data_IF_742228151296
#
_entry.id   IF_742228151296
#
_cell.length_a   1.000
_cell.length_b   1.000
_cell.length_c   1.000
_cell.angle_alpha   90.00
_cell.angle_beta   90.00
_cell.angle_gamma   90.00
#
_symmetry.space_group_name_H-M   'P 1'
#
loop_
_entity.id
_entity.type
_entity.pdbx_description
1 polymer ?
#
# COMPACT_ATOMS: atom_id res chain seq x y z
N UNK A 1 46.68 71.34 -26.25
CA UNK A 1 47.17 71.57 -25.23
C UNK A 1 46.01 71.70 -24.05
N UNK A 2 46.29 70.48 -22.91
CA UNK A 2 44.52 69.89 -22.16
C UNK A 2 43.58 69.26 -22.98
N UNK A 3 43.74 68.26 -23.50
CA UNK A 3 42.50 67.44 -24.00
C UNK A 3 42.11 66.48 -21.93
N UNK A 4 41.78 66.49 -21.65
CA UNK A 4 41.25 65.80 -20.45
C UNK A 4 40.56 64.57 -20.39
N UNK A 5 40.79 63.28 -20.66
CA UNK A 5 40.51 62.01 -21.35
C UNK A 5 39.45 62.35 -19.53
N UNK A 6 37.91 61.76 -19.93
CA UNK A 6 37.35 60.87 -18.34
C UNK A 6 37.85 59.81 -17.98
N UNK A 7 38.08 59.55 -17.23
CA UNK A 7 38.20 58.07 -16.68
C UNK A 7 37.06 57.45 -16.66
N UNK A 8 37.41 55.56 -16.83
CA UNK A 8 35.95 54.78 -16.72
C UNK A 8 35.50 55.01 -15.69
N UNK A 9 34.26 55.02 -15.74
CA UNK A 9 33.70 55.11 -14.33
C UNK A 9 33.36 53.34 -13.89
N UNK A 10 33.92 53.34 -13.06
CA UNK A 10 34.01 51.70 -12.59
C UNK A 10 32.17 51.38 -12.30
N UNK A 11 31.44 50.77 -12.83
CA UNK A 11 30.18 50.07 -12.61
C UNK A 11 30.39 48.92 -11.82
N UNK A 12 30.15 49.16 -10.22
CA UNK A 12 30.20 48.10 -9.57
C UNK A 12 28.92 47.40 -9.87
N UNK A 13 28.96 46.40 -10.93
CA UNK A 13 27.76 45.83 -10.65
C UNK A 13 28.10 44.80 -9.29
N UNK A 14 27.16 44.78 -8.47
CA UNK A 14 26.94 43.81 -7.60
C UNK A 14 26.18 43.44 -7.84
N UNK A 15 26.66 42.01 -8.11
CA UNK A 15 25.83 40.62 -8.53
C UNK A 15 25.22 40.28 -6.75
N UNK A 16 24.11 41.11 -6.35
CA UNK A 16 22.71 39.91 -5.63
C UNK A 16 22.51 39.21 -6.43
N UNK A 17 24.00 37.97 -5.84
CA UNK A 17 23.15 36.35 -5.53
C UNK A 17 22.22 36.37 -4.46
N UNK A 18 20.92 36.62 -5.13
CA UNK A 18 20.02 36.30 -4.02
C UNK A 18 20.26 35.00 -4.21
N UNK A 19 21.02 34.12 -3.31
CA UNK A 19 20.67 32.32 -3.10
C UNK A 19 19.44 32.48 -2.10
N UNK A 20 18.61 31.69 -2.90
CA UNK A 20 17.34 31.35 -2.55
C UNK A 20 17.96 30.41 -1.67
N UNK A 21 18.20 30.56 -0.23
CA UNK A 21 18.12 29.69 0.90
C UNK A 21 16.97 28.92 0.57
N UNK A 22 17.03 27.84 -0.25
CA UNK A 22 16.51 26.72 0.27
C UNK A 22 16.12 26.26 1.81
N UNK A 23 15.08 27.04 2.46
CA UNK A 23 14.52 26.66 3.71
C UNK A 23 14.22 24.90 3.47
N UNK A 24 15.52 24.19 3.99
CA UNK A 24 14.82 22.60 4.14
C UNK A 24 13.69 22.60 5.10
N UNK A 25 12.96 22.35 4.45
CA UNK A 25 11.26 21.90 5.10
C UNK A 25 11.86 20.75 5.43
N UNK A 26 11.95 20.61 7.13
CA UNK A 26 12.16 19.30 7.86
C UNK A 26 10.03 19.02 7.91
N UNK A 27 9.90 17.92 6.95
CA UNK A 27 8.85 17.34 7.10
C UNK A 27 8.52 16.79 8.45
N UNK A 28 8.78 16.25 9.23
CA UNK A 28 8.43 15.49 10.88
C UNK A 28 7.61 16.50 11.29
N UNK A 29 7.71 18.17 11.35
CA UNK A 29 7.26 18.99 12.70
C UNK A 29 6.16 19.55 12.05
N UNK A 30 6.09 19.73 10.52
CA UNK A 30 4.71 20.27 10.23
C UNK A 30 3.77 19.87 10.58
N UNK A 31 2.94 19.23 11.67
CA UNK A 31 1.54 19.46 12.08
C UNK A 31 0.79 20.86 11.75
N UNK A 32 1.52 21.86 10.94
CA UNK A 32 0.06 22.96 10.78
C UNK A 32 -0.54 22.59 9.70
N UNK A 33 -0.06 21.71 8.48
CA UNK A 33 -1.04 21.06 7.31
C UNK A 33 -1.85 20.00 7.94
N UNK A 34 -3.43 20.39 7.90
CA UNK A 34 -4.13 19.10 7.65
C UNK A 34 -4.33 18.29 6.19
N UNK A 35 -3.41 16.95 6.28
CA UNK A 35 -3.32 16.94 5.01
C UNK A 35 -5.40 16.31 4.44
N UNK A 36 -5.57 16.05 3.49
CA UNK A 36 -6.82 16.07 3.09
C UNK A 36 -6.78 15.09 2.14
N UNK A 37 -7.45 14.01 2.09
CA UNK A 37 -7.80 12.33 1.02
C UNK A 37 -8.75 11.86 1.01
N UNK A 38 -8.48 11.55 0.42
CA UNK A 38 -10.25 10.39 -0.27
C UNK A 38 -10.22 9.08 0.21
N UNK A 39 -10.91 8.35 0.30
CA UNK A 39 -10.73 7.12 0.52
C UNK A 39 -12.41 6.48 0.54
N UNK A 40 -12.25 4.81 0.14
CA UNK A 40 -13.40 4.22 -0.52
C UNK A 40 -14.33 3.73 0.89
N UNK A 41 -15.30 3.75 1.29
CA UNK A 41 -16.45 3.33 2.14
C UNK A 41 -16.19 1.83 2.03
N UNK A 42 -15.98 0.80 2.94
CA UNK A 42 -16.38 -0.66 3.11
C UNK A 42 -17.52 -1.29 3.09
N UNK A 43 -18.50 -0.37 3.78
CA UNK A 43 -19.90 -0.86 3.89
C UNK A 43 -20.57 -1.62 2.91
N UNK A 44 -20.29 -0.81 1.73
CA UNK A 44 -21.44 -1.40 0.17
C UNK A 44 -20.99 -2.70 0.41
N UNK A 45 -21.84 -3.51 -0.04
CA UNK A 45 -21.88 -4.82 -0.99
C UNK A 45 -20.65 -4.98 -1.98
N UNK A 46 -20.92 -3.49 -3.08
CA UNK A 46 -20.52 -4.04 -3.94
C UNK A 46 -19.85 -2.59 -4.36
N UNK A 47 -18.38 -2.66 -4.59
CA UNK A 47 -17.51 -1.72 -4.86
C UNK A 47 -17.73 -0.40 -5.16
N UNK A 48 -18.54 -0.68 -6.15
CA UNK A 48 -19.09 0.17 -7.74
C UNK A 48 -20.11 1.60 -6.89
N UNK A 49 -20.86 0.89 -5.64
CA UNK A 49 -22.08 1.30 -4.95
C UNK A 49 -21.27 1.60 -3.51
N UNK A 50 -19.86 1.36 -3.19
CA UNK A 50 -19.61 3.13 -2.29
C UNK A 50 -19.58 4.05 -2.18
N UNK A 51 -19.81 4.52 -1.61
CA UNK A 51 -19.67 6.15 -1.03
C UNK A 51 -17.95 6.35 -1.06
N UNK A 52 -17.79 7.69 -2.00
CA UNK A 52 -16.49 8.17 -1.39
C UNK A 52 -16.51 9.02 0.13
N UNK A 53 -15.24 8.53 0.90
CA UNK A 53 -15.41 8.89 2.02
C UNK A 53 -14.28 10.52 1.92
N UNK A 54 -13.96 11.44 2.47
CA UNK A 54 -13.20 12.55 2.53
C UNK A 54 -12.64 12.80 3.86
N UNK A 55 -11.56 12.40 3.85
CA UNK A 55 -10.89 12.80 5.24
C UNK A 55 -10.07 13.71 5.66
N UNK A 56 -9.98 14.17 6.22
CA UNK A 56 -8.83 15.42 7.02
C UNK A 56 -8.39 14.95 8.32
N UNK A 57 -6.60 15.08 8.09
CA UNK A 57 -5.80 14.84 9.14
C UNK A 57 -6.10 14.42 10.49
N UNK A 58 -5.77 13.09 11.09
CA UNK A 58 -6.19 12.76 12.76
C UNK A 58 -5.34 13.63 13.45
N UNK A 59 -6.17 14.33 14.20
CA UNK A 59 -6.12 15.19 15.28
C UNK A 59 -5.47 16.70 14.94
N UNK A 60 -6.08 17.16 13.66
CA UNK A 60 -5.60 18.65 12.73
C UNK A 60 -5.82 19.66 13.85
N UNK A 61 -5.16 20.04 14.84
CA UNK A 61 -5.40 21.10 15.24
C UNK A 61 -6.14 22.21 14.75
N UNK A 62 -5.83 22.62 13.09
CA UNK A 62 -6.28 24.05 12.14
C UNK A 62 -7.40 23.35 10.92
N UNK A 63 -8.15 22.85 10.93
CA UNK A 63 -8.56 21.97 9.97
C UNK A 63 -9.44 23.20 8.56
N UNK A 64 -8.94 22.63 7.73
CA UNK A 64 -9.51 23.87 6.51
C UNK A 64 -11.03 24.23 6.91
N UNK A 65 -11.30 25.36 6.40
CA UNK A 65 -12.57 25.53 6.98
C UNK A 65 -13.54 25.31 6.12
N UNK A 66 -13.58 24.88 4.80
CA UNK A 66 -14.03 23.53 4.04
C UNK A 66 -13.40 23.27 3.07
N UNK A 67 -14.24 21.91 2.65
CA UNK A 67 -13.44 20.79 1.92
C UNK A 67 -14.51 20.56 0.82
N UNK A 68 -14.47 20.54 -0.70
CA UNK A 68 -15.33 20.09 -1.63
C UNK A 68 -14.50 19.39 -2.18
N UNK A 69 -15.55 18.24 -3.05
CA UNK A 69 -15.49 16.97 -3.84
C UNK A 69 -15.11 17.45 -5.10
N UNK A 70 -14.65 16.72 -5.98
CA UNK A 70 -14.91 17.67 -7.69
C UNK A 70 -14.44 16.45 -8.75
N UNK A 71 -14.87 16.23 -9.86
CA UNK A 71 -14.87 15.27 -10.43
C UNK A 71 -13.32 15.91 -11.94
N UNK A 72 -13.04 17.36 -11.25
CA UNK A 72 -11.54 17.42 -12.58
C UNK A 72 -10.85 18.32 -11.19
N UNK A 73 -9.47 18.38 -11.55
CA UNK A 73 -8.68 19.14 -10.39
C UNK A 73 -9.14 20.41 -10.31
N UNK A 74 -10.08 20.90 -9.43
CA UNK A 74 -10.34 22.41 -9.16
C UNK A 74 -9.39 23.58 -9.07
N UNK A 75 -7.73 23.39 -9.16
CA UNK A 75 -6.96 24.30 -9.14
C UNK A 75 -6.78 25.16 -10.76
N UNK A 76 -7.35 24.27 -11.81
CA UNK A 76 -7.80 24.44 -13.50
C UNK A 76 -9.16 24.88 -13.64
N UNK A 77 -9.64 24.00 -13.01
CA UNK A 77 -11.32 23.95 -13.22
C UNK A 77 -12.20 25.17 -12.31
N UNK A 78 -13.24 25.77 -13.11
CA UNK A 78 -13.80 26.65 -11.99
C UNK A 78 -15.91 25.22 -11.96
N UNK A 79 -15.96 24.66 -12.34
CA UNK A 79 -16.80 23.47 -11.51
C UNK A 79 -16.76 23.27 -10.15
N UNK A 80 -18.55 23.29 -9.95
CA UNK A 80 -19.13 22.92 -8.77
C UNK A 80 -18.08 21.88 -7.50
N UNK A 81 -18.72 21.90 -6.89
CA UNK A 81 -18.48 20.64 -5.98
C UNK A 81 -19.67 19.72 -6.31
N UNK A 82 -18.77 18.01 -6.16
CA UNK A 82 -19.97 17.24 -6.41
C UNK A 82 -20.46 17.17 -4.65
N UNK A 83 -19.58 17.33 -3.69
CA UNK A 83 -20.18 17.21 -2.43
C UNK A 83 -18.95 18.45 -1.72
N UNK A 84 -19.57 18.64 -0.45
CA UNK A 84 -18.90 19.57 0.17
C UNK A 84 -18.97 19.79 1.71
N UNK A 85 -18.59 19.91 2.22
CA UNK A 85 -17.64 19.57 4.57
C UNK A 85 -17.83 20.97 4.81
N UNK A 86 -18.30 21.41 5.45
CA UNK A 86 -17.66 22.42 6.40
C UNK A 86 -17.28 21.65 8.19
N UNK A 87 -15.79 21.99 8.13
CA UNK A 87 -15.09 21.28 9.28
C UNK A 87 -15.51 20.84 10.42
N UNK A 88 -16.19 22.61 10.67
CA UNK A 88 -16.28 22.71 12.21
C UNK A 88 -17.56 22.10 12.85
N UNK A 89 -18.29 21.14 11.66
CA UNK A 89 -19.50 20.42 11.84
C UNK A 89 -19.23 19.23 12.28
N UNK A 90 -17.59 18.59 11.99
CA UNK A 90 -17.64 17.24 12.02
C UNK A 90 -15.85 16.84 12.66
N UNK A 91 -15.89 17.30 13.72
CA UNK A 91 -14.13 16.83 14.81
C UNK A 91 -13.64 15.87 14.73
N UNK A 92 -14.52 14.13 13.92
CA UNK A 92 -14.13 13.01 13.70
C UNK A 92 -13.42 13.00 12.38
N UNK A 93 -13.20 13.95 11.58
CA UNK A 93 -11.98 14.63 10.09
C UNK A 93 -12.78 13.06 9.18
N UNK A 94 -13.75 13.14 9.34
CA UNK A 94 -14.54 12.13 8.12
C UNK A 94 -15.78 12.36 7.67
N UNK A 95 -15.98 12.57 6.72
CA UNK A 95 -17.16 12.91 5.84
C UNK A 95 -17.96 11.86 5.36
N UNK A 96 -18.37 10.87 5.09
CA UNK A 96 -19.19 9.88 3.91
C UNK A 96 -20.04 10.87 2.98
N UNK A 97 -19.77 10.77 1.84
CA UNK A 97 -20.35 11.80 0.60
C UNK A 97 -21.38 10.74 0.28
N UNK A 98 -22.48 11.65 -0.40
CA UNK A 98 -23.58 10.63 -1.31
C UNK A 98 -23.30 10.16 -2.76
N UNK A 99 -21.60 11.11 -2.86
CA UNK A 99 -21.13 10.23 -4.23
C UNK A 99 -20.22 8.64 -3.96
N UNK A 100 -21.20 8.16 -5.06
CA UNK A 100 -20.38 6.58 -5.09
C UNK A 100 -19.55 6.35 -6.32
N UNK A 101 -18.10 5.73 -5.75
CA UNK A 101 -17.05 5.64 -6.60
C UNK A 101 -17.66 5.10 -8.26
N UNK A 102 -19.26 4.53 -8.33
CA UNK A 102 -19.00 3.82 -9.61
C UNK A 102 -18.23 2.77 -10.52
N UNK A 103 -18.25 2.84 -11.66
CA UNK A 103 -17.19 1.71 -12.11
C UNK A 103 -15.93 2.28 -12.38
N UNK A 104 -15.26 1.93 -11.54
CA UNK A 104 -13.88 2.47 -12.15
C UNK A 104 -13.38 1.98 -13.46
N UNK A 105 -12.73 3.13 -14.43
CA UNK A 105 -11.98 2.89 -15.47
C UNK A 105 -10.54 3.59 -14.86
N UNK A 106 -9.48 2.40 -15.31
CA UNK A 106 -8.23 2.75 -14.59
C UNK A 106 -7.64 3.31 -16.01
N UNK A 107 -6.78 4.98 -15.48
CA UNK A 107 -6.62 5.74 -16.69
C UNK A 107 -4.96 4.61 -17.19
N UNK A 108 -4.87 5.36 -18.53
CA UNK A 108 -3.57 5.23 -19.10
C UNK A 108 -3.34 3.95 -19.29
N UNK A 109 -4.38 3.20 -20.17
CA UNK A 109 -4.03 1.74 -20.45
C UNK A 109 -4.15 0.29 -19.28
N UNK A 110 -4.09 1.10 -17.98
CA UNK A 110 -3.95 0.15 -16.74
C UNK A 110 -5.43 -0.91 -16.90
N UNK A 111 -6.24 -1.00 -17.39
CA UNK A 111 -7.02 -1.79 -17.21
C UNK A 111 -6.88 -3.21 -17.53
N UNK A 112 -7.15 -4.11 -16.87
CA UNK A 112 -6.77 -5.88 -17.02
C UNK A 112 -6.46 -6.05 -18.24
N UNK A 113 -8.01 -5.76 -19.15
CA UNK A 113 -8.73 -6.29 -19.95
C UNK A 113 -7.72 -5.59 -21.83
N UNK A 114 -7.33 -4.21 -21.58
CA UNK A 114 -6.65 -3.27 -22.44
C UNK A 114 -5.36 -3.55 -22.41
N UNK A 115 -4.11 -3.90 -21.48
CA UNK A 115 -3.21 -3.56 -21.34
C UNK A 115 -2.28 -4.37 -23.02
N UNK A 116 -3.27 -5.49 -23.16
CA UNK A 116 -2.56 -6.04 -24.62
C UNK A 116 -2.72 -5.28 -25.66
N UNK A 117 -3.83 -4.60 -25.69
CA UNK A 117 -4.10 -3.24 -26.71
C UNK A 117 -3.46 -2.51 -27.10
N UNK A 118 -3.32 -1.78 -25.42
CA UNK A 118 -2.32 -0.50 -25.46
C UNK A 118 -1.66 -0.67 -24.11
N UNK A 119 -0.07 -0.50 -24.06
CA UNK A 119 0.57 -1.19 -23.43
C UNK A 119 0.44 0.21 -22.22
N UNK A 120 0.72 -0.12 -21.03
CA UNK A 120 0.15 1.02 -20.17
C UNK A 120 1.72 1.98 -20.10
N UNK A 121 0.97 3.66 -19.96
CA UNK A 121 2.26 4.85 -19.76
C UNK A 121 2.93 4.22 -18.14
N UNK A 122 4.12 3.98 -18.18
CA UNK A 122 4.72 4.04 -16.98
C UNK A 122 5.00 5.28 -16.16
N UNK A 123 4.25 6.43 -16.43
CA UNK A 123 4.62 7.68 -16.26
C UNK A 123 3.77 8.31 -14.40
N UNK A 124 4.74 7.75 -13.36
CA UNK A 124 4.12 7.62 -12.19
C UNK A 124 2.55 7.59 -11.66
N UNK A 125 2.29 8.10 -10.50
CA UNK A 125 0.49 8.30 -10.40
C UNK A 125 -0.16 8.97 -11.12
N UNK A 126 -1.09 8.43 -11.35
CA UNK A 126 -2.33 9.52 -11.65
C UNK A 126 -3.98 9.04 -11.69
N UNK A 127 -4.37 10.34 -11.55
CA UNK A 127 -5.45 10.69 -10.70
C UNK A 127 -6.93 9.71 -11.45
N UNK A 128 -7.47 9.27 -10.74
CA UNK A 128 -9.21 9.00 -11.29
C UNK A 128 -9.67 10.19 -10.97
N UNK A 129 -11.08 10.29 -12.21
CA UNK A 129 -11.88 11.93 -11.68
C UNK A 129 -12.28 11.81 -10.21
N UNK A 130 -11.94 12.09 -9.23
CA UNK A 130 -12.02 12.15 -8.00
C UNK A 130 -11.10 13.13 -7.47
N UNK A 131 -11.57 13.98 -7.34
CA UNK A 131 -10.42 15.23 -6.40
C UNK A 131 -10.97 16.01 -5.61
N UNK A 132 -10.38 16.30 -4.26
CA UNK A 132 -10.66 16.13 -2.92
C UNK A 132 -9.61 18.27 -3.19
N UNK A 133 -10.05 19.00 -2.60
CA UNK A 133 -9.72 20.45 -2.08
C UNK A 133 -10.49 21.04 -0.68
N UNK A 134 -9.01 21.80 -0.44
CA UNK A 134 -9.18 22.19 1.11
C UNK A 134 -9.37 23.52 0.59
N UNK A 135 -10.30 24.45 1.63
CA UNK A 135 -10.33 25.85 1.26
C UNK A 135 -10.39 26.48 2.74
N UNK A 136 -9.49 27.51 2.85
CA UNK A 136 -9.64 28.64 3.95
C UNK A 136 -10.41 29.96 3.31
N UNK A 137 -11.56 29.62 3.49
CA UNK A 137 -12.49 30.62 2.84
C UNK A 137 -12.17 30.48 1.55
N UNK A 138 -11.79 31.52 0.69
CA UNK A 138 -11.76 31.58 -0.68
C UNK A 138 -10.37 31.16 -1.14
N UNK A 139 -9.39 30.63 -0.24
CA UNK A 139 -8.21 30.54 -0.50
C UNK A 139 -7.95 28.93 -0.38
N UNK A 140 -7.41 28.50 -1.55
CA UNK A 140 -7.02 26.61 -1.96
C UNK A 140 -6.06 26.89 -1.15
N UNK A 141 -5.72 25.35 -0.26
CA UNK A 141 -4.88 25.24 0.63
C UNK A 141 -4.22 23.83 0.28
N UNK A 142 -4.86 22.66 -0.03
CA UNK A 142 -4.47 21.63 -1.06
C UNK A 142 -5.31 21.30 -1.97
N UNK A 143 -5.21 20.46 -2.96
CA UNK A 143 -5.68 19.37 -3.58
C UNK A 143 -4.89 18.08 -3.53
N UNK A 144 -6.07 17.32 -3.03
CA UNK A 144 -5.39 15.47 -3.55
C UNK A 144 -6.60 15.06 -4.49
N UNK A 145 -6.34 13.44 -5.08
CA UNK A 145 -7.17 12.80 -5.83
C UNK A 145 -7.30 11.34 -5.19
N UNK A 146 -8.53 10.46 -5.50
CA UNK A 146 -8.12 9.34 -5.83
C UNK A 146 -7.53 9.24 -7.12
N UNK A 147 -6.54 7.69 -6.63
CA UNK A 147 -5.16 7.63 -7.99
C UNK A 147 -4.94 6.37 -7.83
N UNK A 148 -4.34 5.85 -9.08
CA UNK A 148 -3.40 4.64 -9.01
C UNK A 148 -2.11 5.04 -9.18
N UNK A 149 -1.19 4.33 -8.35
CA UNK A 149 0.11 4.78 -8.40
C UNK A 149 0.88 3.29 -8.79
N UNK A 150 1.07 2.64 -9.95
CA UNK A 150 1.35 1.97 -10.63
C UNK A 150 3.22 1.51 -10.88
N UNK A 151 3.62 2.77 -10.94
CA UNK A 151 5.04 2.44 -10.89
C UNK A 151 5.94 3.53 -9.17
N UNK A 152 5.06 3.51 -8.26
CA UNK A 152 5.72 4.21 -7.61
C UNK A 152 7.10 4.21 -6.97
N UNK A 153 7.51 2.85 -6.67
CA UNK A 153 8.91 2.19 -6.33
C UNK A 153 10.07 2.68 -7.25
N UNK A 154 9.92 2.50 -8.47
CA UNK A 154 10.19 2.61 -9.69
C UNK A 154 10.82 4.60 -10.22
N UNK A 155 9.55 4.89 -9.81
CA UNK A 155 9.47 6.70 -10.04
C UNK A 155 10.20 7.47 -8.56
N UNK A 156 10.80 6.57 -7.84
CA UNK A 156 11.26 7.15 -6.69
C UNK A 156 12.61 6.34 -6.40
N UNK A 157 13.48 7.09 -7.14
CA UNK A 157 15.21 6.72 -7.15
C UNK A 157 15.69 6.53 -6.01
N UNK A 158 15.44 7.03 -5.00
CA UNK A 158 16.17 7.38 -3.81
C UNK A 158 15.94 5.70 -2.94
N UNK A 159 15.07 5.22 -3.58
CA UNK A 159 14.24 3.90 -2.98
C UNK A 159 14.96 2.76 -3.20
N UNK A 160 15.79 2.97 -4.55
CA UNK A 160 15.95 1.46 -5.33
C UNK A 160 17.39 0.89 -4.36
N UNK A 161 18.01 1.81 -3.84
CA UNK A 161 19.91 0.83 -2.89
C UNK A 161 18.85 1.05 -1.46
N UNK A 162 17.76 1.36 -1.08
CA UNK A 162 17.40 0.89 0.45
C UNK A 162 16.51 -0.63 0.34
N UNK A 163 17.02 -0.86 2.00
CA UNK A 163 17.40 -2.57 1.89
C UNK A 163 15.98 -2.42 2.23
N UNK A 164 14.99 -3.50 1.88
CA UNK A 164 13.60 -4.09 1.76
C UNK A 164 12.94 -3.65 3.47
N UNK A 165 14.05 -4.51 4.28
CA UNK A 165 13.55 -4.12 6.03
C UNK A 165 13.26 -2.82 6.10
N UNK A 166 13.93 -1.76 5.48
CA UNK A 166 13.84 -0.39 5.88
C UNK A 166 12.97 0.61 5.45
N UNK A 167 12.12 -0.16 3.92
CA UNK A 167 11.00 0.29 3.41
C UNK A 167 9.63 -0.13 3.76
N UNK A 168 8.91 0.90 3.88
CA UNK A 168 7.53 1.17 4.44
C UNK A 168 6.82 0.30 3.22
N UNK A 169 6.40 -0.88 3.02
CA UNK A 169 5.71 -1.34 2.12
C UNK A 169 4.10 -1.52 2.45
N UNK A 170 3.35 -1.55 1.58
CA UNK A 170 1.68 -1.52 1.74
C UNK A 170 1.53 -2.72 1.52
N UNK A 171 0.53 -3.55 1.79
CA UNK A 171 0.26 -4.76 1.90
C UNK A 171 -1.51 -5.28 1.64
N UNK A 172 -2.00 -6.17 1.65
CA UNK A 172 -3.30 -6.58 1.60
C UNK A 172 -3.12 -8.20 2.22
N UNK A 173 -3.78 -8.18 3.69
CA UNK A 173 -4.49 -9.53 3.85
C UNK A 173 -4.91 -10.47 3.21
N UNK A 174 -5.25 -11.25 3.20
CA UNK A 174 -5.69 -12.76 1.85
C UNK A 174 -6.21 -11.91 0.76
N UNK A 175 -5.02 -11.48 0.11
CA UNK A 175 -5.15 -10.71 -1.16
C UNK A 175 -5.83 -11.18 -2.51
N UNK A 176 -6.24 -12.47 -2.15
CA UNK A 176 -6.83 -13.33 -3.49
C UNK A 176 -8.33 -13.22 -3.04
N UNK A 177 -9.14 -12.28 -1.58
CA UNK A 177 -10.09 -12.55 -1.10
C UNK A 177 -11.01 -11.78 -1.27
N UNK A 178 -11.15 -11.50 -2.84
CA UNK A 178 -11.71 -10.37 -3.22
C UNK A 178 -12.81 -10.62 -3.66
N UNK A 179 -14.66 -9.57 -3.62
CA UNK A 179 -15.81 -9.76 -3.81
C UNK A 179 -15.97 -10.24 -5.03
N UNK A 180 -16.71 -11.59 -5.13
CA UNK A 180 -16.92 -12.01 -7.27
C UNK A 180 -18.44 -12.36 -7.01
N UNK A 181 -19.46 -11.83 -7.42
CA UNK A 181 -20.64 -12.00 -7.77
C UNK A 181 -20.99 -13.26 -7.34
N UNK A 182 -20.63 -13.97 -8.76
CA UNK A 182 -21.09 -15.33 -8.69
C UNK A 182 -20.82 -16.52 -7.39
N UNK A 183 -20.03 -16.04 -6.59
CA UNK A 183 -19.53 -16.16 -4.74
C UNK A 183 -20.03 -16.00 -3.91
N UNK A 184 -20.83 -14.62 -3.86
CA UNK A 184 -21.44 -14.03 -3.16
C UNK A 184 -23.11 -14.57 -3.24
N UNK A 185 -23.13 -15.60 -3.52
CA UNK A 185 -24.13 -16.60 -3.46
C UNK A 185 -24.34 -17.76 -1.85
N UNK A 186 -22.96 -17.95 -1.39
CA UNK A 186 -22.27 -18.23 -0.61
C UNK A 186 -22.85 -17.24 0.34
N UNK A 187 -23.65 -17.06 1.37
CA UNK A 187 -24.25 -16.43 2.45
C UNK A 187 -22.71 -16.54 3.51
N UNK A 188 -21.87 -17.41 4.14
CA UNK A 188 -20.83 -17.71 4.52
C UNK A 188 -19.04 -17.23 3.74
N UNK A 189 -19.70 -17.14 2.38
CA UNK A 189 -18.73 -16.35 2.06
C UNK A 189 -18.68 -14.99 1.74
N UNK A 190 -20.33 -14.48 1.77
CA UNK A 190 -20.48 -13.43 1.77
C UNK A 190 -20.04 -12.06 2.43
N UNK A 191 -20.63 -13.26 3.75
CA UNK A 191 -20.19 -12.26 4.97
C UNK A 191 -18.56 -12.28 5.83
N UNK A 192 -18.13 -13.45 5.51
CA UNK A 192 -16.91 -13.42 6.14
C UNK A 192 -15.71 -14.15 4.88
N UNK A 193 -15.83 -14.44 3.81
CA UNK A 193 -14.91 -14.58 2.76
C UNK A 193 -13.97 -13.82 2.54
N UNK A 194 -14.73 -12.67 2.59
CA UNK A 194 -14.42 -11.42 1.52
C UNK A 194 -13.55 -10.72 2.08
N UNK A 195 -12.02 -10.12 2.09
CA UNK A 195 -11.31 -8.88 2.89
C UNK A 195 -10.84 -8.17 1.88
N UNK A 196 -11.14 -8.18 0.68
CA UNK A 196 -11.12 -7.25 -0.26
C UNK A 196 -11.89 -6.56 -1.30
N UNK A 197 -11.83 -5.29 -1.88
CA UNK A 197 -13.09 -4.84 -2.93
C UNK A 197 -12.21 -5.12 -4.47
N UNK A 198 -11.33 -5.48 -4.35
CA UNK A 198 -10.25 -5.14 -5.62
C UNK A 198 -9.61 -6.64 -6.11
N UNK A 199 -9.62 -7.13 -7.58
CA UNK A 199 -8.98 -7.90 -7.44
C UNK A 199 -7.80 -7.66 -7.25
N UNK A 200 -6.67 -8.70 -7.55
CA UNK A 200 -5.22 -8.61 -7.66
C UNK A 200 -4.73 -7.33 -8.48
N UNK A 201 -5.18 -7.43 -9.45
CA UNK A 201 -4.04 -6.94 -10.36
C UNK A 201 -4.85 -5.31 -10.25
N UNK A 202 -5.86 -4.66 -9.72
CA UNK A 202 -6.32 -3.41 -9.21
C UNK A 202 -5.80 -3.09 -7.86
N UNK A 203 -5.75 -4.10 -6.89
CA UNK A 203 -4.67 -3.49 -5.90
C UNK A 203 -3.45 -3.03 -6.32
N UNK A 204 -2.54 -4.15 -7.02
CA UNK A 204 -1.38 -3.52 -7.58
C UNK A 204 -1.52 -2.44 -8.67
N UNK A 205 -2.10 -1.85 -9.34
CA UNK A 205 -2.58 -0.97 -9.93
C UNK A 205 -2.58 0.51 -9.06
N UNK A 206 -3.18 0.09 -7.79
CA UNK A 206 -3.32 0.93 -6.79
C UNK A 206 -2.36 1.54 -5.73
N UNK A 207 -1.33 0.48 -6.13
CA UNK A 207 0.13 0.69 -5.35
C UNK A 207 0.57 -0.56 -4.24
N UNK A 208 -0.40 -1.59 -4.26
CA UNK A 208 0.21 -2.86 -3.01
C UNK A 208 0.71 -3.41 -3.76
N UNK A 209 2.04 -3.32 -3.20
CA UNK A 209 3.42 -4.59 -3.13
C UNK A 209 3.50 -5.60 -2.14
N UNK A 210 2.97 -6.09 -1.45
CA UNK A 210 2.35 -6.87 -0.67
C UNK A 210 1.38 -7.79 -0.15
N UNK A 211 1.65 -9.07 -0.89
CA UNK A 211 0.66 -9.58 -1.30
C UNK A 211 0.27 -11.04 -0.09
N UNK A 212 -0.22 -11.05 0.77
CA UNK A 212 -0.82 -12.59 1.87
C UNK A 212 -1.88 -13.14 1.31
N UNK A 213 -1.36 -14.78 0.91
CA UNK A 213 -1.66 -15.67 0.48
C UNK A 213 -1.89 -16.95 1.64
N UNK A 214 -3.02 -17.42 1.66
CA UNK A 214 -3.39 -19.01 2.45
C UNK A 214 -3.76 -19.66 1.81
N UNK A 215 -3.34 -20.92 1.29
CA UNK A 215 -3.97 -21.79 0.51
C UNK A 215 -4.55 -23.24 0.80
N UNK A 216 -5.55 -23.40 -0.22
CA UNK A 216 -6.07 -24.92 0.48
C UNK A 216 -6.00 -25.96 -1.26
N UNK A 217 -6.15 -27.23 -0.99
CA UNK A 217 -6.16 -28.22 -1.79
C UNK A 217 -7.46 -28.37 -2.00
N UNK A 218 -8.19 -27.99 -2.93
CA UNK A 218 -9.63 -28.66 -3.39
C UNK A 218 -9.39 -29.89 -4.22
N UNK A 219 -9.35 -30.76 -3.87
CA UNK A 219 -9.65 -31.76 -4.48
C UNK A 219 -10.39 -31.98 -5.25
N UNK A 220 -12.03 -31.97 -4.44
CA UNK A 220 -13.31 -32.19 -5.55
C UNK A 220 -13.36 -31.03 -7.00
N UNK A 221 -12.26 -30.01 -6.88
CA UNK A 221 -12.29 -29.34 -8.18
C UNK A 221 -11.85 -30.31 -9.22
N UNK A 222 -13.16 -30.55 -10.07
CA UNK A 222 -12.90 -31.29 -11.23
C UNK A 222 -12.49 -30.47 -12.60
N UNK A 223 -11.01 -30.57 -12.37
CA UNK A 223 -10.08 -29.96 -13.83
C UNK A 223 -9.36 -31.33 -13.71
N UNK A 224 -9.52 -31.70 -14.56
CA UNK A 224 -8.56 -33.20 -15.24
C UNK A 224 -7.67 -32.69 -16.04
N UNK A 225 -7.93 -31.42 -16.81
CA UNK A 225 -6.48 -30.84 -17.55
C UNK A 225 -5.85 -30.13 -17.10
N UNK A 226 -5.64 -29.57 -15.70
CA UNK A 226 -4.72 -29.08 -14.83
C UNK A 226 -4.87 -28.98 -13.65
N UNK A 227 -4.07 -29.84 -12.85
CA UNK A 227 -3.94 -30.54 -11.03
C UNK A 227 -4.36 -28.88 -10.06
N UNK A 228 -3.30 -28.10 -10.88
CA UNK A 228 -2.57 -27.09 -10.24
C UNK A 228 -4.24 -26.20 -10.02
N UNK A 229 -4.75 -26.56 -11.10
CA UNK A 229 -6.39 -25.85 -10.87
C UNK A 229 -6.89 -26.05 -9.18
N UNK A 230 -5.97 -27.12 -8.72
CA UNK A 230 -6.94 -27.27 -7.30
C UNK A 230 -6.63 -26.58 -6.35
N UNK A 231 -5.37 -25.86 -6.54
CA UNK A 231 -5.25 -24.87 -5.57
C UNK A 231 -6.02 -23.58 -5.06
N UNK A 232 -6.32 -23.49 -4.47
CA UNK A 232 -7.07 -22.04 -4.18
C UNK A 232 -6.62 -21.25 -2.81
N UNK A 233 -6.94 -19.90 -3.26
CA UNK A 233 -6.88 -18.97 -1.87
C UNK A 233 -8.23 -19.47 -1.04
N UNK A 234 -7.47 -19.62 0.35
CA UNK A 234 -8.68 -19.74 1.51
C UNK A 234 -8.57 -18.01 2.25
N UNK A 235 -9.80 -18.23 2.72
CA UNK A 235 -9.87 -17.16 4.05
C UNK A 235 -10.88 -18.11 5.37
N UNK A 236 -10.72 -18.23 6.35
CA UNK A 236 -10.94 -18.71 7.81
C UNK A 236 -11.72 -20.05 7.40
N UNK A 237 -11.03 -20.52 6.19
CA UNK A 237 -10.89 -22.01 6.15
C UNK A 237 -12.63 -22.03 4.84
N UNK A 238 -12.46 -21.50 3.74
CA UNK A 238 -13.77 -20.97 2.85
C UNK A 238 -12.34 -20.87 1.87
N UNK A 239 -13.05 -21.44 0.54
CA UNK A 239 -12.25 -21.48 -0.46
C UNK A 239 -12.51 -20.40 -1.35
N UNK A 240 -11.80 -19.50 -2.01
CA UNK A 240 -12.21 -18.17 -2.25
C UNK A 240 -12.23 -18.10 -3.82
N UNK A 241 -10.76 -17.91 -4.65
CA UNK A 241 -10.52 -17.88 -5.90
C UNK A 241 -9.62 -19.30 -5.93
N UNK A 242 -9.58 -19.75 -7.29
CA UNK A 242 -8.06 -20.32 -8.05
C UNK A 242 -6.87 -19.30 -7.73
N UNK A 243 -5.97 -20.14 -7.32
CA UNK A 243 -4.50 -19.13 -7.25
C UNK A 243 -3.79 -19.00 -8.77
N UNK A 244 -4.35 -19.31 -9.79
CA UNK A 244 -3.98 -19.18 -11.17
C UNK A 244 -4.41 -17.89 -11.41
N UNK A 245 -5.43 -17.19 -10.87
CA UNK A 245 -5.91 -16.02 -11.59
C UNK A 245 -4.45 -14.97 -11.09
N UNK A 246 -4.47 -15.41 -9.53
CA UNK A 246 -3.82 -14.25 -8.92
C UNK A 246 -2.23 -14.40 -9.21
N UNK A 247 -1.60 -15.56 -9.62
CA UNK A 247 -0.20 -15.06 -10.36
C UNK A 247 -0.45 -14.89 -11.51
N UNK A 248 -1.54 -15.08 -13.03
CA UNK A 248 -1.20 -14.71 -14.23
C UNK A 248 -1.27 -13.13 -13.62
N UNK A 249 -1.90 -12.11 -12.88
CA UNK A 249 -2.27 -11.00 -12.62
C UNK A 249 -0.47 -10.44 -12.22
N UNK A 250 -0.27 -10.92 -10.67
CA UNK A 250 1.04 -10.38 -10.76
C UNK A 250 2.27 -10.75 -11.98
N UNK A 251 2.62 -12.12 -12.50
CA UNK A 251 3.18 -11.67 -13.41
C UNK A 251 3.39 -10.96 -14.60
N UNK A 252 2.15 -10.70 -15.06
CA UNK A 252 1.28 -9.51 -15.86
C UNK A 252 1.96 -8.30 -15.43
N UNK A 253 1.46 -7.97 -13.88
CA UNK A 253 2.04 -6.63 -13.24
C UNK A 253 3.43 -6.84 -13.51
N UNK A 254 4.08 -6.97 -12.70
CA UNK A 254 6.02 -6.97 -12.86
C UNK A 254 5.98 -6.89 -13.91
N UNK A 255 6.32 -7.72 -15.00
CA UNK A 255 6.56 -7.77 -16.22
C UNK A 255 6.57 -6.37 -16.85
N UNK A 256 5.08 -5.75 -16.98
CA UNK A 256 4.93 -4.90 -17.77
C UNK A 256 5.06 -3.30 -16.74
N UNK A 257 5.17 -3.37 -14.95
CA UNK A 257 5.17 -1.92 -14.24
C UNK A 257 6.94 -1.87 -13.94
N UNK A 258 7.61 -3.16 -14.08
CA UNK A 258 9.06 -3.49 -13.52
C UNK A 258 9.01 -3.18 -12.39
N UNK A 259 7.79 -3.04 -11.46
CA UNK A 259 7.65 -2.55 -9.81
C UNK A 259 8.49 -4.31 -9.32
N UNK A 260 8.92 -3.90 -7.93
CA UNK A 260 8.62 -5.27 -7.02
C UNK A 260 7.14 -5.61 -6.78
N UNK A 261 7.31 -6.99 -6.56
CA UNK A 261 5.93 -7.39 -5.89
C UNK A 261 6.43 -8.70 -4.96
N UNK A 262 6.08 -8.28 -3.85
CA UNK A 262 5.77 -9.79 -2.64
C UNK A 262 5.02 -10.33 -2.75
N UNK A 263 5.21 -11.54 -3.03
CA UNK A 263 3.88 -12.40 -2.28
C UNK A 263 4.43 -13.45 -1.44
N UNK A 264 3.51 -13.45 -0.42
CA UNK A 264 3.97 -14.25 0.98
C UNK A 264 2.50 -15.60 0.65
N UNK A 265 3.32 -16.49 0.74
CA UNK A 265 2.41 -17.90 1.13
C UNK A 265 2.68 -18.48 2.96
N UNK A 266 1.54 -17.88 3.80
CA UNK A 266 1.96 -17.65 4.72
C UNK A 266 0.73 -18.73 5.67
N UNK A 267 0.28 -19.25 5.03
CA UNK A 267 -0.99 -20.88 5.92
C UNK A 267 -0.91 -21.56 4.50
N UNK A 268 -1.25 -23.23 4.91
CA UNK A 268 -1.83 -23.62 4.26
C UNK A 268 -3.17 -24.27 4.64
N UNK A 269 -3.69 -24.29 4.92
CA UNK A 269 -4.84 -24.34 5.95
C UNK A 269 -6.14 -25.57 5.55
N UNK A 270 -5.68 -26.23 4.16
CA UNK A 270 -6.79 -27.21 3.67
C UNK A 270 -5.69 -28.02 2.94
N UNK A 271 -6.19 -29.25 3.53
CA UNK A 271 -5.69 -30.55 2.88
C UNK A 271 -3.75 -29.82 2.36
N UNK A 272 -3.11 -29.23 2.74
CA UNK A 272 -1.87 -29.58 2.75
C UNK A 272 -0.68 -30.74 3.18
N UNK A 273 -0.20 -31.77 2.18
CA UNK A 273 0.77 -32.60 2.94
C UNK A 273 2.36 -32.29 2.15
N UNK A 274 3.47 -32.70 2.10
CA UNK A 274 4.15 -32.58 1.89
C UNK A 274 4.59 -32.90 0.20
N UNK A 275 3.77 -33.71 -0.08
CA UNK A 275 3.58 -34.23 -1.91
C UNK A 275 2.86 -32.38 -2.65
N UNK A 276 2.06 -32.68 -1.63
CA UNK A 276 1.14 -30.94 -2.23
C UNK A 276 1.92 -30.06 -2.12
N UNK A 277 2.54 -29.41 -1.09
CA UNK A 277 3.83 -28.37 -1.85
C UNK A 277 4.76 -28.73 -2.21
N UNK A 278 5.06 -29.86 -2.51
CA UNK A 278 6.07 -30.21 -3.69
C UNK A 278 5.37 -29.69 -5.20
N UNK A 279 4.20 -30.36 -5.26
CA UNK A 279 3.18 -29.76 -6.53
C UNK A 279 3.02 -28.82 -6.52
N UNK A 280 2.75 -27.98 -5.59
CA UNK A 280 2.56 -26.50 -5.75
C UNK A 280 3.78 -25.82 -6.14
N UNK A 281 4.89 -26.04 -5.53
CA UNK A 281 6.18 -25.55 -5.99
C UNK A 281 6.54 -25.64 -7.16
N UNK A 282 6.39 -26.62 -8.16
CA UNK A 282 6.84 -26.89 -9.82
C UNK A 282 5.75 -26.02 -10.16
N UNK A 283 4.70 -26.13 -9.69
CA UNK A 283 3.31 -25.30 -10.44
C UNK A 283 4.23 -23.25 -10.49
N UNK A 284 4.52 -23.17 -8.95
CA UNK A 284 5.13 -21.58 -8.79
C UNK A 284 6.37 -21.51 -10.14
N UNK A 285 7.01 -22.36 -9.87
CA UNK A 285 8.43 -21.95 -10.70
C UNK A 285 7.89 -22.32 -12.51
N UNK A 286 7.20 -22.96 -13.35
CA UNK A 286 6.90 -23.04 -14.08
C UNK A 286 6.15 -21.89 -14.70
N UNK A 287 5.06 -20.97 -13.52
CA UNK A 287 4.60 -19.83 -13.75
C UNK A 287 5.02 -18.80 -13.37
N UNK A 288 6.14 -18.36 -12.85
CA UNK A 288 6.74 -17.35 -11.82
C UNK A 288 7.92 -17.32 -11.93
N UNK A 289 9.08 -19.08 -12.09
CA UNK A 289 10.05 -19.12 -11.93
C UNK A 289 11.51 -18.01 -12.99
N UNK A 290 10.65 -17.29 -13.85
CA UNK A 290 11.36 -16.82 -15.05
C UNK A 290 11.60 -14.81 -14.74
N UNK A 291 10.60 -14.28 -13.03
CA UNK A 291 10.73 -13.04 -12.89
C UNK A 291 10.59 -13.30 -11.53
N UNK A 292 10.60 -14.27 -10.54
CA UNK A 292 10.98 -14.78 -9.41
C UNK A 292 12.57 -14.54 -8.63
N UNK A 293 12.83 -14.07 -7.81
CA UNK A 293 14.54 -13.26 -7.24
C UNK A 293 14.52 -14.87 -6.66
N UNK A 294 16.26 -15.52 -7.25
CA UNK A 294 16.67 -16.54 -6.94
C UNK A 294 17.13 -16.56 -5.30
N UNK A 295 16.87 -17.53 -4.67
CA UNK A 295 17.62 -17.20 -3.22
C UNK A 295 19.29 -18.37 -3.82
N UNK A 296 19.78 -17.60 -3.55
CA UNK A 296 21.03 -18.35 -3.38
C UNK A 296 21.84 -18.41 -1.96
N UNK A 297 21.19 -18.48 -1.17
CA UNK A 297 21.19 -18.56 0.21
C UNK A 297 22.53 -18.22 1.29
N UNK A 298 23.11 -17.29 0.67
CA UNK A 298 23.77 -16.12 1.06
C UNK A 298 23.50 -15.44 2.36
N UNK A 299 22.58 -14.40 2.14
CA UNK A 299 21.78 -13.36 2.75
C UNK A 299 20.34 -13.93 2.94
N UNK A 300 19.70 -12.80 3.66
CA UNK A 300 18.32 -13.16 3.87
C UNK A 300 17.42 -11.61 3.02
N UNK A 301 16.21 -12.44 2.21
CA UNK A 301 15.33 -11.13 1.72
C UNK A 301 15.32 -10.05 1.83
N UNK A 302 14.81 -9.48 2.91
CA UNK A 302 14.54 -8.52 3.56
C UNK A 302 16.05 -7.73 3.58
N UNK A 303 17.02 -7.66 3.16
CA UNK A 303 18.70 -7.27 3.13
C UNK A 303 18.68 -7.13 1.52
N UNK A 304 18.08 -7.39 0.52
CA UNK A 304 17.95 -7.13 -1.09
C UNK A 304 17.41 -6.19 -0.86
N UNK A 305 17.78 -5.09 -1.58
CA UNK A 305 17.40 -3.92 -2.30
C UNK A 305 16.86 -4.10 -3.76
N UNK A 306 15.98 -3.12 -4.07
CA UNK A 306 15.25 -3.06 -5.59
C UNK A 306 16.28 -3.14 -6.78
N UNK A 307 17.36 -2.29 -6.43
CA UNK A 307 18.38 -2.40 -7.73
C UNK A 307 18.99 -3.54 -8.04
N UNK A 308 19.28 -3.97 -6.61
CA UNK A 308 19.91 -5.66 -6.71
C UNK A 308 19.03 -6.79 -7.19
N UNK A 309 17.65 -6.91 -6.98
CA UNK A 309 16.76 -7.33 -7.73
C UNK A 309 16.35 -6.93 -9.60
N UNK A 310 16.11 -5.86 -9.57
CA UNK A 310 16.27 -5.19 -10.82
C UNK A 310 17.39 -5.59 -12.05
N UNK A 311 18.45 -5.65 -11.36
CA UNK A 311 20.12 -6.11 -12.40
C UNK A 311 19.81 -7.18 -12.46
N UNK A 312 19.05 -8.07 -11.89
CA UNK A 312 19.33 -9.63 -12.20
C UNK A 312 17.69 -9.72 -12.98
N UNK A 313 17.23 -8.73 -13.32
CA UNK A 313 15.82 -9.21 -14.02
C UNK A 313 14.77 -9.85 -13.60
N UNK A 314 14.77 -9.73 -11.82
CA UNK A 314 13.86 -10.60 -11.17
C UNK A 314 13.24 -9.82 -10.07
N UNK A 315 11.97 -9.27 -9.92
CA UNK A 315 11.21 -8.41 -9.44
C UNK A 315 9.88 -8.98 -8.75
N UNK A 316 10.04 -10.31 -8.62
CA UNK A 316 9.03 -11.08 -7.71
C UNK A 316 9.79 -11.72 -6.80
N UNK A 317 9.68 -11.35 -5.44
CA UNK A 317 9.75 -12.01 -4.08
C UNK A 317 9.10 -13.03 -3.79
N UNK A 318 9.76 -14.40 -3.48
CA UNK A 318 8.28 -15.21 -3.26
C UNK A 318 8.90 -15.63 -1.96
N UNK A 319 7.62 -15.30 -0.68
CA UNK A 319 7.96 -15.97 0.43
C UNK A 319 7.37 -16.87 1.19
N UNK A 320 7.88 -18.11 1.76
CA UNK A 320 6.76 -19.52 1.72
C UNK A 320 7.09 -19.99 3.13
N UNK A 321 5.78 -19.82 3.93
CA UNK A 321 6.11 -20.26 5.64
C UNK A 321 5.84 -21.68 5.45
N UNK A 322 7.22 -22.46 5.26
CA UNK A 322 7.27 -23.96 5.33
C UNK A 322 8.60 -24.19 4.82
N UNK A 323 9.92 -24.33 6.29
CA UNK A 323 11.13 -24.41 6.78
C UNK A 323 11.64 -25.19 5.08
N UNK A 324 11.19 -26.69 5.54
CA UNK A 324 11.57 -28.14 5.01
C UNK A 324 11.17 -28.04 3.18
N UNK A 325 10.33 -27.36 2.76
CA UNK A 325 10.75 -26.53 1.33
C UNK A 325 11.59 -25.77 0.34
N UNK A 326 12.36 -25.33 1.43
CA UNK A 326 13.51 -24.21 1.19
C UNK A 326 14.65 -24.93 0.12
N UNK A 327 14.96 -26.41 0.26
CA UNK A 327 15.78 -27.31 -0.11
C UNK A 327 14.94 -27.67 -1.99
N UNK A 328 13.65 -27.56 -2.17
CA UNK A 328 13.22 -28.19 -3.23
C UNK A 328 13.08 -26.70 -4.40
N UNK A 329 13.79 -26.03 -3.76
CA UNK A 329 13.59 -24.58 -5.24
C UNK A 329 14.35 -23.77 -4.37
N UNK A 330 14.87 -22.96 -5.37
CA UNK A 330 15.71 -21.30 -4.96
C UNK A 330 14.96 -20.68 -5.25
N UNK A 331 13.41 -20.82 -6.26
CA UNK A 331 12.56 -19.67 -5.72
C UNK A 331 11.48 -19.13 -4.68
N UNK A 332 11.81 -19.98 -3.98
CA UNK A 332 11.33 -18.82 -2.61
C UNK A 332 11.87 -19.19 -1.50
N UNK A 333 11.68 -18.09 -0.37
CA UNK A 333 12.71 -17.18 0.38
C UNK A 333 11.47 -17.38 2.17
N UNK A 334 12.62 -17.95 3.38
CA UNK A 334 12.02 -17.81 4.43
C UNK A 334 11.01 -16.66 4.40
N UNK A 335 9.81 -16.60 4.92
CA UNK A 335 8.49 -15.28 5.94
C UNK A 335 9.31 -14.48 6.69
N UNK A 336 9.06 -13.54 6.41
CA UNK A 336 9.65 -12.28 7.75
C UNK A 336 8.84 -12.51 8.99
N UNK A 337 8.99 -11.98 9.77
CA UNK A 337 8.78 -11.62 11.00
C UNK A 337 7.16 -11.10 11.48
N UNK A 338 6.18 -11.90 11.67
CA UNK A 338 4.72 -11.93 11.25
C UNK A 338 4.49 -10.97 12.65
N UNK A 339 3.39 -10.12 12.65
CA UNK A 339 2.42 -9.17 13.61
C UNK A 339 1.16 -9.60 13.53
N UNK A 340 0.81 -9.25 14.31
CA UNK A 340 -0.69 -9.83 13.73
C UNK A 340 -2.29 -8.81 14.86
N UNK A 341 -3.15 -8.23 14.65
CA UNK A 341 -4.18 -7.82 15.32
C UNK A 341 -5.40 -8.95 15.48
N UNK A 342 -5.32 -9.93 14.27
CA UNK A 342 -6.12 -11.03 14.35
C UNK A 342 -6.73 -11.22 15.73
N UNK A 343 -6.32 -11.90 16.68
CA UNK A 343 -7.20 -12.19 18.02
C UNK A 343 -7.32 -11.39 18.95
N UNK A 344 -7.00 -10.11 18.51
CA UNK A 344 -7.46 -9.04 19.81
C UNK A 344 -8.37 -8.36 19.95
N UNK A 345 -9.33 -8.42 20.90
CA UNK A 345 -9.87 -7.20 21.26
C UNK A 345 -9.51 -5.42 20.88
N UNK A 346 -10.96 -4.94 20.21
CA UNK A 346 -10.75 -3.16 20.08
C UNK A 346 -10.11 -2.61 20.45
N UNK A 347 -10.05 -2.87 22.34
CA UNK A 347 -9.46 -2.09 23.11
C UNK A 347 -8.00 -2.50 22.93
N UNK A 348 -7.62 -3.52 22.83
CA UNK A 348 -6.27 -4.10 23.05
C UNK A 348 -5.61 -3.28 21.78
N UNK A 349 -5.97 -3.45 20.63
CA UNK A 349 -4.99 -2.88 19.40
C UNK A 349 -4.14 -1.78 19.09
N UNK A 350 -4.67 -0.75 19.77
CA UNK A 350 -3.93 0.44 20.65
C UNK A 350 -2.55 0.01 20.99
N UNK A 351 -2.61 -0.74 22.37
CA UNK A 351 -1.56 -0.85 23.23
C UNK A 351 -0.59 -1.75 22.16
N UNK A 352 -1.31 -2.96 21.55
CA UNK A 352 -0.72 -3.75 20.90
C UNK A 352 0.95 -2.92 20.15
N UNK A 353 -0.07 -2.04 19.08
CA UNK A 353 0.29 -1.67 17.67
C UNK A 353 1.66 0.04 18.64
N UNK A 354 1.25 0.00 20.15
CA UNK A 354 2.22 0.74 20.71
C UNK A 354 3.35 -0.02 21.03
N UNK A 355 3.13 -1.14 21.56
CA UNK A 355 4.40 -2.37 21.37
C UNK A 355 5.21 -2.48 20.44
N UNK A 356 4.33 -2.56 19.09
CA UNK A 356 5.10 -3.12 18.28
C UNK A 356 5.65 -2.09 17.34
N UNK A 357 5.03 -0.79 17.37
CA UNK A 357 5.71 0.49 16.67
C UNK A 357 7.05 0.94 17.18
N UNK A 358 6.37 1.13 18.36
CA UNK A 358 7.68 2.28 19.20
C UNK A 358 8.93 1.36 19.31
N UNK A 359 8.53 0.57 19.02
CA UNK A 359 10.31 -0.53 19.26
C UNK A 359 10.59 -0.61 20.75
N UNK A 360 10.30 -0.36 21.86
CA UNK A 360 10.56 0.09 22.88
C UNK A 360 10.24 -1.32 24.12
N UNK A 361 9.97 -2.27 23.38
CA UNK A 361 9.18 -3.65 24.42
C UNK A 361 9.69 -4.50 24.22
N UNK A 362 10.00 -5.62 24.73
CA UNK A 362 10.24 -7.02 24.64
C UNK A 362 9.50 -7.26 23.51
N UNK A 363 9.81 -8.29 22.62
CA UNK A 363 8.69 -8.68 21.45
C UNK A 363 8.63 -7.65 20.54
N UNK A 364 9.10 -6.41 20.47
CA UNK A 364 8.93 -5.60 19.30
C UNK A 364 9.61 -6.19 18.25
N UNK A 365 9.61 -5.80 17.01
CA UNK A 365 10.35 -6.23 15.65
C UNK A 365 11.57 -5.55 15.87
N UNK A 366 12.60 -6.41 15.78
CA UNK A 366 14.04 -5.85 15.94
C UNK A 366 14.53 -5.42 14.06
N UNK A 367 15.19 -3.99 14.57
CA UNK A 367 15.96 -2.98 13.37
C UNK A 367 16.38 -4.39 12.02
N UNK A 368 17.26 -5.23 12.57
CA UNK A 368 17.66 -6.02 12.28
C UNK A 368 17.06 -6.82 10.68
N UNK A 369 16.08 -7.09 10.97
CA UNK A 369 15.50 -8.35 10.64
C UNK A 369 14.19 -7.27 9.42
N UNK A 370 13.62 -8.10 8.73
CA UNK A 370 12.28 -8.20 8.06
C UNK A 370 11.17 -8.63 8.47
N UNK A 371 10.04 -7.50 8.91
CA UNK A 371 9.06 -8.00 9.58
C UNK A 371 7.88 -7.45 8.88
N UNK A 372 6.04 -7.76 9.17
CA UNK A 372 5.30 -7.17 8.79
C UNK A 372 4.17 -7.29 9.75
N UNK A 373 3.35 -6.12 9.43
CA UNK A 373 1.96 -5.77 10.60
C UNK A 373 0.73 -6.51 9.92
N UNK A 374 -0.05 -7.36 10.04
CA UNK A 374 -1.37 -7.06 9.60
C UNK A 374 -2.34 -6.77 11.03
N UNK A 375 -3.25 -5.69 10.17
CA UNK A 375 -4.14 -5.16 10.86
C UNK A 375 -5.48 -6.28 10.19
N UNK A 376 -6.11 -6.55 11.36
CA UNK A 376 -7.36 -7.60 11.01
C UNK A 376 -8.03 -7.79 12.16
N UNK A 377 -9.20 -8.46 11.84
CA UNK A 377 -9.70 -8.93 13.46
C UNK A 377 -10.59 -10.33 12.79
N UNK A 378 -10.44 -11.08 13.62
CA UNK A 378 -11.04 -12.64 13.40
C UNK A 378 -12.44 -12.74 13.78
N UNK A 379 -13.28 -13.19 13.33
CA UNK A 379 -14.62 -13.46 14.07
C UNK A 379 -14.75 -13.56 15.26
N UNK A 380 -14.31 -14.52 16.12
CA UNK A 380 -14.19 -14.72 17.32
C UNK A 380 -13.43 -13.41 18.14
N UNK A 381 -12.35 -13.06 17.97
CA UNK A 381 -12.04 -11.55 18.47
C UNK A 381 -12.82 -10.44 18.65
N UNK A 382 -14.06 -10.28 17.52
CA UNK A 382 -14.78 -9.07 17.13
C UNK A 382 -16.23 -9.29 17.91
N UNK A 383 -16.96 -10.75 18.38
CA UNK A 383 -17.59 -10.73 18.85
C UNK A 383 -18.20 -9.99 20.17
N UNK A 384 -19.07 -9.30 20.73
CA UNK A 384 -19.48 -8.41 21.82
C UNK A 384 -20.59 -9.21 22.29
N UNK A 385 -20.40 -9.77 23.20
CA UNK A 385 -22.06 -10.42 24.20
C UNK A 385 -23.05 -9.58 23.98
N UNK A 386 -24.08 -10.35 23.28
CA UNK A 386 -25.58 -9.71 23.13
C UNK A 386 -25.32 -8.74 21.63
N UNK A 387 -24.42 -9.17 20.66
CA UNK A 387 -24.53 -8.42 19.64
C UNK A 387 -24.21 -9.98 18.28
N UNK A 388 -24.13 -9.34 16.80
CA UNK A 388 -24.60 -10.27 15.64
C UNK A 388 -23.24 -10.29 15.51
N UNK A 389 -22.32 -11.22 15.26
CA UNK A 389 -21.28 -11.42 14.28
C UNK A 389 -21.03 -10.18 13.56
N UNK A 390 -19.98 -9.67 13.73
CA UNK A 390 -19.91 -8.67 12.36
C UNK A 390 -19.06 -9.65 11.24
N UNK A 391 -19.79 -8.78 10.35
CA UNK A 391 -18.88 -8.88 8.79
C UNK A 391 -17.57 -8.43 8.85
N UNK A 392 -16.85 -9.32 7.51
CA UNK A 392 -15.57 -9.23 7.37
C UNK A 392 -14.97 -7.21 7.09
N UNK A 393 -16.38 -6.90 6.15
CA UNK A 393 -16.29 -5.43 5.91
C UNK A 393 -16.41 -4.67 7.35
N UNK A 394 -17.64 -4.91 8.16
CA UNK A 394 -17.77 -4.19 9.35
C UNK A 394 -16.18 -4.00 10.25
N UNK A 395 -15.69 -5.09 10.20
CA UNK A 395 -14.47 -5.50 11.07
C UNK A 395 -13.13 -5.07 10.54
N UNK A 396 -13.46 -4.44 9.36
CA UNK A 396 -12.11 -3.77 8.72
C UNK A 396 -12.87 -2.56 8.79
N UNK A 397 -14.04 -2.05 8.89
CA UNK A 397 -14.16 -0.18 9.16
C UNK A 397 -13.66 0.50 10.09
N UNK A 398 -14.14 -0.82 11.20
CA UNK A 398 -13.80 -0.30 13.00
C UNK A 398 -12.57 -0.10 13.13
N UNK A 399 -11.66 -0.98 12.35
CA UNK A 399 -10.31 -1.02 13.21
C UNK A 399 -9.21 -0.02 12.17
N UNK A 400 -9.42 -0.03 10.59
CA UNK A 400 -8.88 0.65 9.87
C UNK A 400 -8.36 2.00 9.79
N UNK A 401 -9.34 2.46 10.19
CA UNK A 401 -9.41 4.31 10.90
C UNK A 401 -8.91 4.27 11.84
N UNK A 402 -9.04 3.73 12.64
CA UNK A 402 -8.62 3.84 13.98
C UNK A 402 -6.37 3.77 13.73
N UNK A 403 -6.43 2.49 13.22
CA UNK A 403 -5.06 2.45 12.61
C UNK A 403 -4.60 3.09 11.91
N UNK A 404 -5.06 3.78 10.52
CA UNK A 404 -4.46 4.63 10.05
C UNK A 404 -4.53 5.97 10.51
N UNK A 405 -4.96 6.31 11.78
CA UNK A 405 -5.24 7.32 12.66
C UNK A 405 -3.47 7.55 13.28
N UNK A 406 -3.33 6.26 13.72
CA UNK A 406 -2.19 6.09 15.14
C UNK A 406 -1.00 5.98 13.95
N UNK A 407 -1.04 5.22 12.71
CA UNK A 407 -0.14 5.09 11.96
C UNK A 407 0.60 6.26 11.38
N UNK A 408 -0.38 7.17 11.03
CA UNK A 408 -0.06 8.37 10.40
C UNK A 408 0.55 9.22 11.27
N UNK A 409 1.00 8.78 12.30
CA UNK A 409 2.35 9.51 13.19
C UNK A 409 3.43 8.96 13.00
N UNK A 410 4.40 8.97 14.09
CA UNK A 410 5.67 8.56 14.02
C UNK A 410 5.55 6.88 13.84
N UNK A 411 4.82 6.47 13.98
CA UNK A 411 4.96 4.88 14.06
C UNK A 411 5.23 4.57 12.54
N UNK A 412 4.36 5.38 11.08
CA UNK A 412 4.79 5.40 10.05
C UNK A 412 6.31 4.72 9.73
N UNK A 413 7.09 5.49 10.72
CA UNK A 413 8.76 5.65 10.61
C UNK A 413 9.12 4.26 10.75
N UNK A 414 8.69 3.98 12.06
CA UNK A 414 9.06 2.19 12.22
C UNK A 414 8.03 1.40 11.58
N UNK A 415 7.44 1.37 10.52
CA UNK A 415 6.69 0.77 9.91
C UNK A 415 7.43 0.08 8.59
N UNK A 416 8.07 -1.84 8.49
CA UNK A 416 8.16 -2.10 7.21
C UNK A 416 6.91 -2.93 6.17
N UNK A 417 6.31 -4.09 6.58
CA UNK A 417 4.97 -4.19 5.62
C UNK A 417 4.10 -3.45 6.80
N UNK A 418 3.26 -3.06 6.23
CA UNK A 418 1.82 -3.23 6.75
C UNK A 418 0.68 -3.78 5.82
N UNK A 419 -0.41 -4.69 6.17
CA UNK A 419 -1.25 -5.19 5.64
C UNK A 419 -2.78 -5.42 6.39
N UNK A 420 -3.56 -4.85 5.50
CA UNK A 420 -5.15 -4.48 6.16
C UNK A 420 -5.80 -5.24 5.40
N UNK A 421 -7.02 -5.45 5.80
CA UNK A 421 -8.46 -5.95 4.79
C UNK A 421 -9.09 -4.45 4.30
N UNK A 422 -9.35 -4.62 3.53
CA UNK A 422 -10.15 -3.30 2.44
C UNK A 422 -9.15 -2.11 3.01
N UNK A 423 -8.15 -2.43 2.14
CA UNK A 423 -6.82 -1.81 2.30
C UNK A 423 -7.41 0.28 1.53
N UNK A 424 -7.87 0.13 0.34
CA UNK A 424 -8.99 1.38 0.07
C UNK A 424 -10.24 2.20 0.54
N UNK A 425 -9.88 1.97 1.57
CA UNK A 425 -10.86 2.21 3.10
C UNK A 425 -9.99 2.99 3.92
N UNK A 426 -8.52 3.06 3.71
CA UNK A 426 -7.65 4.10 3.94
C UNK A 426 -6.71 4.33 3.22
N UNK A 427 -5.41 5.47 3.84
CA UNK A 427 -4.96 6.04 2.71
C UNK A 427 -3.33 5.61 3.22
N UNK A 428 -3.56 4.04 3.32
CA UNK A 428 -2.68 3.38 3.26
C UNK A 428 -1.01 3.50 2.30
N UNK A 429 -1.57 3.26 1.19
CA UNK A 429 -0.70 3.41 0.12
C UNK A 429 -0.35 4.90 -0.61
N UNK A 430 -0.32 5.97 -0.05
CA UNK A 430 0.25 7.09 -0.28
C UNK A 430 0.58 7.68 1.31
N UNK A 431 0.54 7.35 2.46
CA UNK A 431 0.88 7.24 3.67
C UNK A 431 2.38 6.42 3.83
N UNK A 432 2.65 5.21 2.66
CA UNK A 432 3.90 4.67 2.54
C UNK A 432 4.68 4.97 1.56
N UNK A 433 4.01 5.97 0.22
CA UNK A 433 5.31 6.62 -0.44
C UNK A 433 5.48 7.48 0.32
N UNK A 434 4.94 8.68 1.36
CA UNK A 434 5.27 9.76 1.85
C UNK A 434 6.49 9.22 2.84
N UNK A 435 6.02 8.68 3.51
CA UNK A 435 6.94 8.29 4.47
C UNK A 435 8.29 7.36 4.07
N UNK A 436 8.11 6.60 2.90
CA UNK A 436 9.82 6.23 2.44
C UNK A 436 10.16 7.32 1.62
N UNK A 437 9.89 8.42 1.24
CA UNK A 437 10.47 10.04 0.76
C UNK A 437 11.35 10.25 2.05
N UNK A 438 10.45 10.96 3.08
CA UNK A 438 10.55 11.36 4.44
C UNK A 438 12.29 10.18 4.54
N UNK A 439 12.01 8.64 5.21
CA UNK A 439 13.05 7.74 5.22
C UNK A 439 14.43 7.99 4.73
N UNK A 440 13.90 7.71 3.07
CA UNK A 440 14.78 8.55 2.64
C UNK A 440 16.25 9.54 2.59
N UNK A 441 15.29 10.96 3.08
CA UNK A 441 16.05 11.93 3.11
C UNK A 441 16.94 12.29 4.59
N UNK A 442 16.01 11.69 5.51
CA UNK A 442 16.91 11.34 6.44
C UNK A 442 18.43 10.47 6.06
N UNK A 443 18.32 9.45 6.04
CA UNK A 443 19.37 8.83 5.54
C UNK A 443 20.48 9.53 4.88
N UNK A 444 20.31 10.19 3.63
CA UNK A 444 21.32 11.23 3.06
C UNK A 444 21.76 12.28 3.96
N UNK A 445 21.18 12.95 5.03
CA UNK A 445 21.51 14.01 5.59
C UNK A 445 23.04 13.13 6.69
N UNK A 446 22.61 11.93 7.04
CA UNK A 446 23.46 11.81 7.77
C UNK A 446 24.76 10.98 7.67
N UNK A 447 24.62 10.85 6.10
CA UNK A 447 26.04 10.21 5.41
C UNK A 447 26.22 12.12 4.67
N UNK A 448 26.24 12.79 4.66
CA UNK A 448 26.69 14.40 4.64
C UNK A 448 27.35 14.83 5.59
N UNK A 449 27.35 14.59 6.54
CA UNK A 449 28.10 14.83 7.74
C UNK A 449 29.14 14.04 7.79
N UNK A 450 29.04 12.68 7.62
CA UNK A 450 30.31 12.35 7.62
C UNK A 450 31.19 12.12 6.42
N UNK A 451 31.21 13.12 5.43
CA UNK A 451 32.06 13.47 4.51
C UNK A 451 32.37 14.96 4.27
N UNK A 452 32.54 15.87 5.72
CA UNK A 452 32.83 16.98 6.01
C UNK A 452 33.89 16.96 6.71
N UNK A 453 34.71 15.82 7.70
CA UNK A 453 35.46 15.67 8.47
C UNK A 453 36.35 14.90 8.01
N UNK A 454 36.94 15.39 6.67
CA UNK A 454 38.58 14.91 6.42
C UNK A 454 39.07 16.16 5.54
N UNK A 455 39.45 17.27 6.11
CA UNK A 455 40.13 18.23 5.57
C UNK A 455 41.00 18.90 6.50
#
# INVERSE_FOLDING_TARGET
MIRTQPLPQLILFVLLCVVKRSVGHNPISDYSSCPVYLTISSNSKNVKDSPILINWGPACENPPKWIGLYDKDPSISNDNPRAYIETQRKPDGIFETNVTIGQIKLPDGWNRGDVLKEPPKQNGGKCLPFYVAAFDAKTLRSIDCLKIQPNWMKSNKHLMDVPLKNMFIPGTHCSGCFYKKSKAQNVLVEKFGFTQNFDVWTQLVLGIRYLDISLGFNAKHDDRRNQANKFWVVNDNLFITPISYILEDVKKFVLLSQELVIIEFHQFPIDFNRERHIQFLKYLENKLGDIAFINDHSSNSYDLTINQMKTNGRLLLITYNEPEMEKETDIIWPCWKRFSTKDLKQTEIREYMRKVFSRKYEGSPDEQIGWSFFGRQSVESSYMDGYSLLTSRERANYINHNISIWLGGTWSLSANVVALDYFYNTNLVDMAIHTNHHKSSQTTDLVSFDMVDDG
#
